data_IF_997142817802
#
_entry.id   IF_997142817802
#
_cell.length_a   1.000
_cell.length_b   1.000
_cell.length_c   1.000
_cell.angle_alpha   90.00
_cell.angle_beta   90.00
_cell.angle_gamma   90.00
#
_symmetry.space_group_name_H-M   'P 1'
#
loop_
_entity.id
_entity.type
_entity.pdbx_description
1 polymer ?
#
# COMPACT_ATOMS: atom_id res chain seq x y z
N UNK A 1 -54.33 -8.99 3.14
CA UNK A 1 -55.76 -9.46 3.90
C UNK A 1 -55.88 -9.97 2.39
N UNK A 2 -55.21 -11.03 2.06
CA UNK A 2 -54.25 -12.30 2.43
C UNK A 2 -52.68 -12.80 1.24
N UNK A 3 -51.72 -13.30 2.05
CA UNK A 3 -50.64 -13.78 1.26
C UNK A 3 -49.96 -14.83 0.78
N UNK A 4 -48.89 -14.70 0.03
CA UNK A 4 -47.98 -16.23 -0.08
C UNK A 4 -47.30 -14.89 -1.33
N UNK A 5 -46.15 -14.95 -1.03
CA UNK A 5 -44.99 -15.82 -0.69
C UNK A 5 -44.31 -16.57 -1.11
N UNK A 6 -43.94 -16.63 -2.32
CA UNK A 6 -42.61 -17.18 -2.89
C UNK A 6 -41.88 -16.54 -3.81
N UNK A 7 -40.20 -16.78 -2.57
CA UNK A 7 -38.94 -17.12 -3.14
C UNK A 7 -38.46 -17.32 -4.74
N UNK A 8 -37.56 -16.10 -5.41
CA UNK A 8 -36.85 -16.40 -6.30
C UNK A 8 -35.33 -15.16 -5.76
N UNK A 9 -34.80 -16.65 -5.40
CA UNK A 9 -33.31 -16.15 -4.95
C UNK A 9 -32.79 -15.97 -6.31
N UNK A 10 -32.14 -14.64 -6.58
CA UNK A 10 -31.30 -14.38 -7.99
C UNK A 10 -30.32 -14.48 -7.70
N UNK A 11 -29.35 -15.39 -7.75
CA UNK A 11 -27.92 -15.68 -7.72
C UNK A 11 -27.08 -14.42 -8.44
N UNK A 12 -26.33 -13.08 -7.67
CA UNK A 12 -25.45 -12.51 -8.49
C UNK A 12 -24.09 -13.40 -9.21
N UNK A 13 -24.62 -12.75 -10.95
CA UNK A 13 -23.25 -13.20 -11.27
C UNK A 13 -22.00 -12.89 -11.12
N UNK A 14 -20.65 -13.35 -10.94
CA UNK A 14 -19.20 -12.49 -11.21
C UNK A 14 -18.82 -12.53 -12.02
N UNK A 15 -18.74 -10.83 -12.62
CA UNK A 15 -18.39 -10.51 -13.69
C UNK A 15 -16.87 -10.86 -13.72
N UNK A 16 -16.26 -11.59 -15.07
CA UNK A 16 -15.32 -11.89 -15.19
C UNK A 16 -14.42 -10.45 -15.63
N UNK A 17 -13.75 -9.90 -15.06
CA UNK A 17 -12.79 -8.59 -15.14
C UNK A 17 -11.64 -9.18 -16.00
N UNK A 18 -11.98 -9.10 -17.33
CA UNK A 18 -10.36 -9.46 -17.96
C UNK A 18 -8.93 -8.06 -17.75
N UNK A 19 -8.23 -9.07 -16.57
CA UNK A 19 -6.92 -8.24 -16.74
C UNK A 19 -6.17 -8.25 -17.67
N UNK A 20 -6.41 -7.36 -18.69
CA UNK A 20 -5.00 -6.88 -19.76
C UNK A 20 -3.96 -6.77 -19.10
N UNK A 21 -2.44 -6.99 -19.52
CA UNK A 21 -1.43 -6.52 -19.17
C UNK A 21 -1.36 -5.23 -19.07
N UNK A 22 -0.31 -4.38 -18.06
CA UNK A 22 -0.12 -3.34 -18.31
C UNK A 22 1.48 -3.52 -18.51
N UNK A 23 1.18 -2.81 -19.77
CA UNK A 23 2.69 -2.39 -20.38
C UNK A 23 3.50 -1.06 -20.18
N UNK A 24 4.47 -1.17 -19.39
CA UNK A 24 5.18 -0.11 -18.76
C UNK A 24 6.16 -0.04 -19.98
N UNK A 25 6.17 1.86 -20.41
CA UNK A 25 7.20 1.84 -20.91
C UNK A 25 8.37 2.44 -20.50
N UNK A 26 9.32 1.83 -20.84
CA UNK A 26 10.34 2.18 -20.34
C UNK A 26 10.81 3.45 -21.36
N UNK A 27 11.58 4.80 -20.44
CA UNK A 27 12.36 6.08 -21.04
C UNK A 27 13.32 5.38 -22.03
N UNK A 28 13.89 6.41 -22.64
CA UNK A 28 14.80 6.68 -23.56
C UNK A 28 15.46 6.95 -23.21
N UNK A 29 16.83 5.91 -22.83
CA UNK A 29 18.42 5.93 -22.52
C UNK A 29 19.31 7.22 -23.32
N UNK A 30 19.51 8.79 -22.99
CA UNK A 30 20.54 9.17 -23.65
C UNK A 30 22.17 8.20 -24.13
N UNK A 31 22.37 9.04 -25.24
CA UNK A 31 23.84 8.18 -25.47
C UNK A 31 24.67 8.76 -24.76
N UNK A 32 25.53 8.11 -24.14
CA UNK A 32 27.03 8.48 -23.71
C UNK A 32 27.83 7.53 -24.91
N UNK A 33 28.77 8.89 -25.35
CA UNK A 33 29.23 8.43 -26.13
C UNK A 33 31.03 7.51 -25.74
N UNK A 34 31.77 6.11 -26.14
CA UNK A 34 32.48 4.99 -25.82
C UNK A 34 33.71 6.23 -26.21
N UNK A 35 34.32 6.75 -25.03
CA UNK A 35 35.52 7.03 -25.55
C UNK A 35 36.84 6.07 -25.21
N UNK A 36 37.48 5.13 -25.89
CA UNK A 36 38.64 4.72 -25.93
C UNK A 36 38.84 2.86 -25.57
N UNK A 37 38.92 2.06 -26.82
CA UNK A 37 39.42 1.00 -26.27
C UNK A 37 40.45 0.53 -27.67
N UNK A 38 42.28 0.72 -27.08
CA UNK A 38 42.53 -0.77 -27.24
C UNK A 38 43.05 -0.89 -25.89
N UNK A 39 43.23 -2.76 -25.47
CA UNK A 39 44.50 -2.89 -25.90
C UNK A 39 44.49 -4.63 -25.55
N UNK A 40 44.06 -5.99 -26.57
CA UNK A 40 44.16 -7.38 -26.05
C UNK A 40 45.86 -7.14 -25.99
N UNK A 41 45.98 -8.67 -25.06
CA UNK A 41 46.51 -9.74 -25.11
C UNK A 41 45.85 -10.96 -24.24
N UNK A 42 45.50 -11.94 -25.01
CA UNK A 42 45.99 -12.98 -24.48
C UNK A 42 45.99 -13.96 -22.98
N UNK A 43 45.28 -15.01 -23.33
CA UNK A 43 45.48 -16.22 -22.91
C UNK A 43 45.03 -16.42 -21.31
N UNK A 44 44.61 -17.26 -20.92
CA UNK A 44 44.61 -18.38 -19.82
C UNK A 44 43.77 -19.22 -19.15
N UNK A 45 43.29 -20.42 -19.47
CA UNK A 45 42.18 -21.25 -18.84
C UNK A 45 43.01 -21.41 -17.32
N UNK A 46 42.09 -20.86 -16.76
CA UNK A 46 42.13 -21.31 -14.72
C UNK A 46 41.01 -22.47 -15.31
N UNK A 47 41.04 -23.58 -15.67
CA UNK A 47 40.13 -24.73 -14.88
C UNK A 47 41.05 -25.48 -13.82
N UNK A 48 41.51 -24.61 -12.76
CA UNK A 48 41.98 -25.25 -11.89
C UNK A 48 42.41 -24.49 -10.38
N UNK A 49 41.08 -24.60 -9.60
CA UNK A 49 41.11 -23.55 -8.24
C UNK A 49 39.93 -24.17 -7.40
N UNK A 50 39.16 -25.48 -8.09
CA UNK A 50 38.44 -25.88 -6.68
C UNK A 50 39.05 -27.18 -5.89
N UNK A 51 40.39 -27.30 -6.14
CA UNK A 51 41.24 -28.59 -5.90
C UNK A 51 41.86 -28.02 -4.28
N UNK A 52 42.13 -26.75 -3.98
CA UNK A 52 43.12 -26.43 -2.44
C UNK A 52 42.32 -25.98 -1.28
N UNK A 53 40.84 -26.77 -1.04
CA UNK A 53 40.56 -26.82 0.29
C UNK A 53 40.48 -28.25 0.44
N UNK A 54 41.66 -28.47 2.07
CA UNK A 54 41.70 -29.41 2.08
C UNK A 54 40.81 -30.13 3.34
N UNK A 55 40.12 -31.16 3.19
CA UNK A 55 38.90 -32.30 3.23
C UNK A 55 38.21 -32.08 4.62
N UNK A 56 39.71 -31.19 5.51
CA UNK A 56 39.24 -31.24 6.98
C UNK A 56 38.78 -29.90 7.70
N UNK A 57 38.49 -29.17 6.43
CA UNK A 57 38.01 -27.60 6.81
C UNK A 57 36.55 -27.78 7.46
N UNK A 58 35.91 -28.39 8.75
CA UNK A 58 34.96 -27.76 9.20
C UNK A 58 34.57 -26.72 9.06
N UNK A 59 33.71 -26.14 8.10
CA UNK A 59 32.66 -24.74 7.81
C UNK A 59 32.33 -24.86 9.21
N UNK A 60 32.47 -23.98 9.89
CA UNK A 60 32.39 -22.84 11.33
C UNK A 60 30.96 -22.02 10.51
N UNK A 61 30.15 -23.08 9.87
CA UNK A 61 28.63 -22.26 9.95
C UNK A 61 28.82 -20.86 10.85
N UNK A 62 29.10 -19.63 10.16
CA UNK A 62 28.92 -18.52 11.35
C UNK A 62 27.30 -18.79 11.55
N UNK A 63 26.62 -19.39 13.03
CA UNK A 63 25.43 -20.18 13.17
C UNK A 63 24.73 -19.09 13.25
N UNK A 64 23.94 -18.81 11.89
CA UNK A 64 22.71 -17.61 11.86
C UNK A 64 21.87 -17.53 12.73
N UNK A 65 22.52 -17.06 13.97
CA UNK A 65 21.81 -16.73 15.23
C UNK A 65 19.74 -16.86 15.00
N UNK A 66 19.87 -16.30 13.83
CA UNK A 66 17.80 -16.86 13.57
C UNK A 66 17.12 -17.67 12.51
N UNK A 67 16.56 -18.34 12.13
CA UNK A 67 15.92 -18.80 11.10
C UNK A 67 16.53 -17.86 9.83
N UNK A 68 16.56 -18.52 8.81
CA UNK A 68 16.09 -17.92 7.45
C UNK A 68 14.82 -17.54 7.29
N UNK A 69 15.12 -16.40 6.09
CA UNK A 69 13.36 -15.83 6.17
C UNK A 69 12.79 -17.03 5.37
N UNK A 70 13.04 -17.50 4.39
CA UNK A 70 12.24 -18.61 2.84
C UNK A 70 12.26 -19.79 4.21
N UNK A 71 12.66 -19.92 5.01
CA UNK A 71 12.40 -21.48 6.04
C UNK A 71 11.62 -21.05 7.19
N UNK A 72 10.68 -19.48 7.08
CA UNK A 72 9.50 -19.15 8.49
C UNK A 72 8.43 -19.56 7.80
N UNK A 73 8.07 -20.23 8.98
CA UNK A 73 6.86 -20.57 8.36
C UNK A 73 5.77 -19.20 8.45
N UNK A 74 4.75 -19.14 7.38
CA UNK A 74 3.94 -18.17 7.51
C UNK A 74 2.61 -18.63 7.92
N UNK A 75 1.90 -18.16 8.60
CA UNK A 75 0.52 -18.30 8.89
C UNK A 75 -0.63 -18.19 7.63
N UNK A 76 -1.19 -19.13 7.74
CA UNK A 76 -2.15 -19.47 7.04
C UNK A 76 -3.33 -18.09 7.05
N UNK A 77 -3.45 -17.40 6.39
CA UNK A 77 -4.40 -16.18 6.57
C UNK A 77 -5.94 -16.79 6.65
N UNK A 78 -5.89 -16.88 7.91
CA UNK A 78 -7.68 -17.59 8.21
C UNK A 78 -8.54 -16.74 8.88
N UNK A 79 -9.84 -16.77 9.03
CA UNK A 79 -10.64 -15.55 9.06
C UNK A 79 -10.45 -15.62 10.58
N UNK A 80 -10.68 -13.86 10.83
CA UNK A 80 -10.40 -13.94 12.87
C UNK A 80 -11.52 -14.82 13.30
N UNK A 81 -10.98 -15.47 14.47
CA UNK A 81 -12.21 -16.37 15.45
C UNK A 81 -13.12 -15.50 16.16
N UNK A 82 -14.24 -15.56 16.20
CA UNK A 82 -15.37 -14.77 17.06
C UNK A 82 -15.15 -14.27 18.24
N UNK A 83 -14.57 -14.82 18.85
CA UNK A 83 -13.90 -15.01 20.24
C UNK A 83 -12.57 -13.07 20.37
N UNK A 84 -11.83 -13.21 18.96
CA UNK A 84 -11.16 -12.51 18.87
C UNK A 84 -11.58 -11.38 18.37
N UNK A 85 -13.01 -10.87 17.66
CA UNK A 85 -13.69 -10.00 17.27
C UNK A 85 -14.14 -8.84 18.36
N UNK A 86 -13.77 -7.92 18.41
CA UNK A 86 -13.73 -6.78 19.35
C UNK A 86 -15.74 -6.22 18.97
N UNK A 87 -16.50 -6.43 19.67
CA UNK A 87 -17.36 -5.82 20.05
C UNK A 87 -17.72 -4.32 20.41
N UNK A 88 -18.20 -3.53 19.63
CA UNK A 88 -17.89 -1.99 20.24
C UNK A 88 -19.95 -1.77 20.20
N UNK A 89 -19.89 -1.64 21.44
CA UNK A 89 -20.96 -1.75 21.97
C UNK A 89 -21.40 0.18 22.69
N UNK A 90 -22.58 0.60 22.39
CA UNK A 90 -23.15 1.91 23.14
C UNK A 90 -23.83 1.63 24.21
N UNK A 91 -23.43 1.98 25.49
CA UNK A 91 -24.28 1.70 26.63
C UNK A 91 -25.70 2.77 26.48
N UNK A 92 -25.25 4.26 26.03
CA UNK A 92 -26.67 5.36 25.99
C UNK A 92 -25.58 5.81 24.41
N UNK A 93 -26.98 6.77 24.06
CA UNK A 93 -26.70 7.56 23.07
C UNK A 93 -25.41 8.16 23.17
N UNK A 94 -24.25 8.06 22.20
CA UNK A 94 -23.12 9.07 22.59
C UNK A 94 -23.41 10.72 22.49
N UNK A 95 -24.58 11.17 21.89
CA UNK A 95 -24.94 12.48 21.02
C UNK A 95 -25.95 13.25 22.33
N UNK A 96 -26.23 12.32 23.37
CA UNK A 96 -27.54 12.74 24.36
C UNK A 96 -26.86 14.00 24.86
N UNK A 97 -25.63 14.45 25.52
CA UNK A 97 -24.92 15.66 25.77
C UNK A 97 -24.17 16.80 24.94
N UNK A 98 -24.36 16.25 23.19
CA UNK A 98 -23.70 17.38 22.94
C UNK A 98 -24.39 18.33 22.29
N UNK A 99 -24.21 19.55 22.27
CA UNK A 99 -24.89 20.67 21.95
C UNK A 99 -24.81 20.93 20.41
N UNK A 100 -26.15 20.75 19.77
CA UNK A 100 -26.42 20.78 18.23
C UNK A 100 -25.87 22.19 17.83
N UNK A 101 -24.71 21.05 16.74
CA UNK A 101 -23.81 22.58 15.69
C UNK A 101 -24.88 23.38 15.15
N UNK A 102 -24.25 24.21 14.15
CA UNK A 102 -25.28 25.13 13.22
C UNK A 102 -24.88 24.68 12.42
N UNK A 103 -25.30 23.98 10.93
CA UNK A 103 -25.47 23.63 9.80
C UNK A 103 -23.94 25.02 9.34
N UNK A 104 -24.54 26.05 9.30
CA UNK A 104 -23.99 26.85 8.90
C UNK A 104 -23.44 27.86 9.58
N UNK A 105 -21.82 28.05 8.93
CA UNK A 105 -20.82 28.92 9.71
C UNK A 105 -21.27 30.66 10.04
N UNK A 106 -20.58 31.12 11.18
CA UNK A 106 -20.94 32.46 10.94
C UNK A 106 -20.06 33.14 9.84
N UNK A 107 -20.83 34.46 9.82
CA UNK A 107 -19.54 35.15 8.73
C UNK A 107 -18.63 35.59 8.85
N UNK A 108 -17.75 35.24 8.19
CA UNK A 108 -15.79 35.35 8.77
C UNK A 108 -15.79 36.86 9.41
N UNK A 109 -15.20 36.84 10.46
CA UNK A 109 -14.86 38.22 10.63
C UNK A 109 -12.67 38.16 10.61
N UNK A 110 -12.39 39.63 10.66
CA UNK A 110 -10.99 39.73 10.33
C UNK A 110 -10.12 39.58 11.63
N UNK A 111 -9.56 39.04 12.03
CA UNK A 111 -8.40 39.13 13.19
C UNK A 111 -7.18 39.04 13.16
N UNK A 112 -6.46 39.09 14.28
CA UNK A 112 -5.08 39.13 14.26
C UNK A 112 -4.26 38.66 13.05
N UNK A 113 -4.79 36.74 13.56
CA UNK A 113 -4.03 35.70 12.73
C UNK A 113 -4.34 36.57 10.86
N UNK A 114 -5.37 36.51 11.03
CA UNK A 114 -6.26 36.08 9.09
C UNK A 114 -6.89 37.92 9.07
N UNK A 115 -6.26 38.34 8.38
CA UNK A 115 -6.74 39.94 7.77
C UNK A 115 -7.49 39.45 5.90
N UNK A 116 -8.89 40.01 6.20
CA UNK A 116 -9.68 40.28 5.04
C UNK A 116 -8.72 40.14 3.61
N UNK A 117 -7.50 40.64 3.52
CA UNK A 117 -6.90 40.94 2.12
C UNK A 117 -6.39 38.82 2.29
N UNK A 118 -5.57 38.30 3.48
CA UNK A 118 -5.43 37.16 3.21
C UNK A 118 -6.49 35.73 3.00
N UNK A 119 -7.78 36.52 3.59
CA UNK A 119 -8.49 35.55 3.58
C UNK A 119 -9.21 35.25 2.10
N UNK A 120 -9.43 36.63 1.18
CA UNK A 120 -9.07 36.63 -0.18
C UNK A 120 -8.64 35.98 -0.59
N UNK A 121 -6.92 36.36 -0.43
CA UNK A 121 -5.68 35.93 -1.55
C UNK A 121 -6.08 34.12 -1.43
N UNK A 122 -6.36 33.61 -0.20
CA UNK A 122 -6.90 31.96 -0.07
C UNK A 122 -7.77 31.38 -1.00
N UNK A 123 -8.38 32.25 -1.66
CA UNK A 123 -9.46 31.48 -2.98
C UNK A 123 -10.04 30.43 -2.54
N UNK A 124 -10.50 30.46 -1.31
CA UNK A 124 -11.39 29.30 -0.33
C UNK A 124 -12.59 29.03 -1.21
N UNK A 125 -12.57 27.55 -1.87
CA UNK A 125 -13.69 26.78 -1.99
C UNK A 125 -13.83 27.27 -3.89
N UNK A 126 -12.59 27.75 -4.69
CA UNK A 126 -12.73 28.26 -6.11
C UNK A 126 -13.78 26.92 -6.94
N UNK A 127 -13.64 25.81 -7.04
CA UNK A 127 -14.66 24.52 -7.47
C UNK A 127 -15.43 24.05 -6.74
N UNK A 128 -16.53 25.05 -5.81
CA UNK A 128 -17.78 24.91 -5.11
C UNK A 128 -17.77 23.20 -4.92
N UNK A 129 -16.94 23.14 -4.27
CA UNK A 129 -16.24 21.36 -3.80
C UNK A 129 -17.48 21.22 -2.30
N UNK A 130 -18.19 20.30 -2.98
CA UNK A 130 -19.42 19.76 -1.80
C UNK A 130 -20.50 20.80 -1.78
N UNK A 131 -20.40 21.55 -2.20
CA UNK A 131 -21.99 22.35 -2.91
C UNK A 131 -22.69 21.50 -3.36
N UNK A 132 -23.72 21.51 -3.14
CA UNK A 132 -25.00 20.37 -3.92
C UNK A 132 -25.01 21.24 -5.34
#
# INVERSE_FOLDING_TARGET
MDPEEASRVGFSQPRLGLRGPLSFTTSKAHPVNPVGSPVTPDNMKSSQTRDLIPDNTVAVYATRKYKPVERRVKPVATTTPESAKIGRRFPSDPLEFLPVLPHTPPPFSPGSRLTQERYDELNLNKHDFLTP
#
